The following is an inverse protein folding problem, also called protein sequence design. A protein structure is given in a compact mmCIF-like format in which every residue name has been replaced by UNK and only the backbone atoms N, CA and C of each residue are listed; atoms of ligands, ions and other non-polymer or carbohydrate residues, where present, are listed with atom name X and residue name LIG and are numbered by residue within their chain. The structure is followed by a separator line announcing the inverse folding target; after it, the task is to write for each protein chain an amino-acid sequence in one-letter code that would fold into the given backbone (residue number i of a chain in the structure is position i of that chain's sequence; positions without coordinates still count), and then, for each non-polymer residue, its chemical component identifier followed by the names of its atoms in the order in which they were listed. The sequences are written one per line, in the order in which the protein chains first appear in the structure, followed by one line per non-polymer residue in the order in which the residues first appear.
data_IF_754304195643
#
_entry.id   IF_754304195643
#
_cell.length_a   1.000
_cell.length_b   1.000
_cell.length_c   1.000
_cell.angle_alpha   90.00
_cell.angle_beta   90.00
_cell.angle_gamma   90.00
#
_symmetry.space_group_name_H-M   'P 1'
#
loop_
_entity.id
_entity.type
_entity.pdbx_description
1 polymer ?
#
# COMPACT_ATOMS: atom_id res chain seq x y z
N UNK A 1 -10.81 2.36 -17.24
CA UNK A 1 -9.37 1.16 -17.42
C UNK A 1 -9.41 1.00 -15.72
N UNK A 2 -8.56 -0.06 -15.52
CA UNK A 2 -8.76 -0.31 -14.19
C UNK A 2 -7.84 -0.12 -12.95
N UNK A 3 -8.28 0.04 -11.85
CA UNK A 3 -7.65 0.01 -10.49
C UNK A 3 -7.07 -1.06 -9.99
N UNK A 4 -5.84 -1.43 -9.97
CA UNK A 4 -6.00 -3.06 -9.45
C UNK A 4 -5.04 -2.99 -8.19
N UNK A 5 -5.19 -3.44 -6.66
CA UNK A 5 -4.34 -3.37 -5.45
C UNK A 5 -3.89 -4.70 -5.21
N UNK A 6 -2.36 -4.56 -5.08
CA UNK A 6 -2.23 -5.68 -4.29
C UNK A 6 -1.71 -5.91 -2.70
N UNK A 7 -1.72 -6.36 -2.28
CA UNK A 7 -2.20 -6.48 -0.48
C UNK A 7 -1.42 -7.69 -0.12
N UNK A 8 -1.22 -7.45 1.41
CA UNK A 8 -0.16 -8.83 2.27
C UNK A 8 0.23 -8.08 3.39
N UNK A 9 1.04 -8.90 3.85
CA UNK A 9 1.75 -8.82 5.10
C UNK A 9 3.44 -8.21 4.27
N UNK A 10 4.33 -7.89 5.58
CA UNK A 10 5.55 -7.57 4.67
C UNK A 10 6.30 -8.97 4.55
N UNK A 11 7.26 -9.52 3.49
CA UNK A 11 7.80 -10.08 3.33
C UNK A 11 6.42 -11.50 2.31
N UNK A 12 5.19 -11.18 2.40
CA UNK A 12 4.18 -11.91 1.68
C UNK A 12 4.71 -12.33 0.03
N UNK A 13 5.22 -10.77 -0.56
CA UNK A 13 5.80 -11.15 -1.83
C UNK A 13 4.89 -10.31 -2.43
N UNK A 14 4.47 -9.30 -2.40
CA UNK A 14 3.61 -8.62 -3.15
C UNK A 14 4.35 -7.79 -4.07
N UNK A 15 5.37 -6.99 -4.04
CA UNK A 15 6.38 -6.80 -4.53
C UNK A 15 6.82 -7.46 -6.25
N UNK A 16 6.80 -8.89 -6.18
CA UNK A 16 6.60 -9.74 -7.22
C UNK A 16 5.34 -10.23 -7.49
N UNK A 17 4.41 -10.18 -7.22
CA UNK A 17 2.80 -10.45 -7.26
C UNK A 17 2.89 -8.72 -8.34
N UNK A 18 3.18 -7.86 -7.85
CA UNK A 18 3.04 -6.81 -8.81
C UNK A 18 3.75 -6.89 -9.89
N UNK A 19 4.83 -6.82 -9.84
CA UNK A 19 5.37 -7.58 -11.40
C UNK A 19 4.65 -8.33 -12.52
N UNK A 20 4.18 -9.18 -11.76
CA UNK A 20 4.06 -10.60 -12.45
C UNK A 20 2.26 -10.01 -13.04
N UNK A 21 1.44 -9.28 -12.06
CA UNK A 21 0.35 -8.84 -12.70
C UNK A 21 0.58 -8.05 -13.66
N UNK A 22 1.11 -6.82 -13.40
CA UNK A 22 1.80 -6.46 -14.92
C UNK A 22 1.85 -7.42 -15.96
N UNK A 23 2.93 -7.58 -15.77
CA UNK A 23 3.63 -8.11 -17.23
C UNK A 23 2.58 -9.28 -17.49
N UNK A 24 1.69 -9.50 -17.09
CA UNK A 24 0.44 -10.51 -17.44
C UNK A 24 -0.81 -9.48 -18.00
N UNK A 25 -1.08 -8.37 -17.51
CA UNK A 25 -1.85 -7.51 -18.05
C UNK A 25 -0.79 -6.89 -19.82
N UNK A 26 0.15 -6.73 -19.62
CA UNK A 26 1.00 -6.32 -21.22
C UNK A 26 0.96 -7.27 -21.81
N UNK A 27 1.08 -8.46 -21.50
CA UNK A 27 0.75 -9.32 -22.21
C UNK A 27 -0.13 -9.63 -23.14
N UNK A 28 -1.57 -9.76 -22.12
CA UNK A 28 -2.61 -10.10 -22.88
C UNK A 28 -3.77 -8.93 -23.26
N UNK A 29 -3.59 -7.61 -23.08
CA UNK A 29 -4.01 -6.42 -23.41
C UNK A 29 -2.67 -5.95 -23.99
N UNK A 30 -2.32 -5.72 -25.19
CA UNK A 30 -1.03 -5.03 -25.46
C UNK A 30 -1.35 -3.74 -25.89
N UNK A 31 -2.15 -3.23 -25.98
CA UNK A 31 -2.76 -2.04 -26.81
C UNK A 31 -3.18 -0.80 -25.68
N UNK A 32 -2.94 -1.84 -23.94
CA UNK A 32 -3.44 -0.83 -22.72
C UNK A 32 -1.86 -0.54 -22.13
N UNK A 33 -1.48 0.51 -21.97
CA UNK A 33 -0.45 0.82 -20.82
C UNK A 33 -0.43 0.42 -19.34
N UNK A 34 0.22 -0.17 -18.51
CA UNK A 34 0.49 -0.34 -17.76
C UNK A 34 1.20 0.24 -16.75
N UNK A 35 0.84 1.18 -16.06
CA UNK A 35 1.48 1.80 -14.46
C UNK A 35 2.01 0.92 -13.56
N UNK A 36 2.71 1.20 -12.40
CA UNK A 36 3.06 1.01 -11.69
C UNK A 36 2.85 2.27 -10.48
N UNK A 37 2.36 1.60 -8.86
CA UNK A 37 2.81 2.42 -8.05
C UNK A 37 2.42 2.03 -6.84
N UNK A 38 2.72 2.32 -5.93
CA UNK A 38 2.31 2.00 -4.35
C UNK A 38 2.50 3.23 -3.43
N UNK A 39 1.47 3.04 -2.32
CA UNK A 39 1.07 3.54 -1.31
C UNK A 39 2.13 2.66 0.39
N UNK A 40 2.33 3.79 1.32
CA UNK A 40 2.81 5.29 1.38
C UNK A 40 3.84 5.22 0.00
N UNK A 41 3.27 6.93 -0.70
CA UNK A 41 4.48 7.12 -1.82
C UNK A 41 5.84 7.55 -1.32
N UNK A 42 6.80 6.50 -1.19
CA UNK A 42 8.03 7.13 -0.69
C UNK A 42 9.00 8.08 -1.17
N UNK A 43 8.30 8.65 -2.54
CA UNK A 43 9.71 9.93 -2.48
C UNK A 43 8.83 11.01 -2.69
N UNK A 44 7.00 11.20 -2.78
CA UNK A 44 6.51 12.22 -2.56
C UNK A 44 6.30 12.63 -0.74
N UNK A 45 6.33 14.09 -0.62
CA UNK A 45 5.92 14.52 0.51
C UNK A 45 5.25 14.24 1.47
N UNK A 46 3.88 13.80 1.09
CA UNK A 46 3.04 13.34 1.78
C UNK A 46 3.22 11.91 2.43
N UNK A 47 3.75 11.04 1.59
CA UNK A 47 4.16 9.46 1.89
C UNK A 47 5.59 9.91 3.15
N UNK A 48 6.31 10.40 2.66
CA UNK A 48 7.41 10.68 3.62
C UNK A 48 6.80 10.97 4.65
N UNK A 49 5.99 12.26 5.05
CA UNK A 49 5.36 11.96 6.59
C UNK A 49 4.50 11.03 6.93
N UNK A 50 4.03 10.36 6.23
CA UNK A 50 2.80 9.29 7.01
C UNK A 50 4.19 8.15 7.00
N UNK A 51 5.34 8.06 6.20
CA UNK A 51 6.22 7.09 7.22
C UNK A 51 7.19 7.40 8.33
N UNK A 52 7.59 8.79 8.36
CA UNK A 52 8.24 9.41 9.26
C UNK A 52 7.04 9.08 10.48
N UNK A 53 6.14 9.54 10.77
CA UNK A 53 4.69 9.38 11.76
C UNK A 53 5.13 7.78 12.28
N UNK A 54 5.53 6.46 11.55
CA UNK A 54 5.74 5.74 12.19
C UNK A 54 6.50 5.40 12.51
N UNK A 55 7.88 5.91 12.12
CA UNK A 55 9.01 5.46 12.88
C UNK A 55 9.48 6.35 14.02
N UNK A 56 8.97 7.99 14.03
CA UNK A 56 8.90 8.34 15.25
C UNK A 56 8.31 7.84 16.15
N UNK A 57 6.64 7.41 16.15
CA UNK A 57 5.86 7.15 16.97
C UNK A 57 5.73 8.36 18.19
N UNK A 58 5.38 9.36 17.55
CA UNK A 58 4.90 10.69 18.34
C UNK A 58 3.65 10.75 18.31
N UNK A 59 3.09 10.88 17.09
CA UNK A 59 1.91 10.85 16.50
C UNK A 59 0.65 10.31 17.21
N UNK A 60 -0.83 10.60 17.18
CA UNK A 60 -1.58 9.94 17.68
C UNK A 60 -2.22 8.98 16.96
N UNK A 61 -2.79 7.93 17.01
CA UNK A 61 -3.37 7.08 15.85
C UNK A 61 -3.87 7.98 14.89
N UNK A 62 -4.75 8.74 15.72
CA UNK A 62 -5.45 9.46 14.56
C UNK A 62 -4.75 10.30 13.27
N UNK A 63 -4.00 11.03 14.25
CA UNK A 63 -2.70 11.86 12.79
C UNK A 63 -1.98 11.02 11.91
N UNK A 64 -1.41 9.91 12.94
CA UNK A 64 -1.17 9.04 11.73
C UNK A 64 -1.60 8.58 9.99
N UNK A 65 -3.03 8.07 11.04
CA UNK A 65 -4.21 7.95 9.99
C UNK A 65 -4.38 9.17 8.77
N UNK A 66 -4.67 10.01 9.55
CA UNK A 66 -4.40 11.19 8.62
C UNK A 66 -3.79 11.72 7.67
N UNK A 67 -2.35 11.81 7.85
CA UNK A 67 -1.27 11.02 7.19
C UNK A 67 -1.46 10.03 6.14
N UNK A 68 -1.73 8.94 6.29
CA UNK A 68 -1.72 7.75 5.19
C UNK A 68 -2.80 8.27 4.65
N UNK A 69 -3.89 8.68 5.07
CA UNK A 69 -5.58 9.15 4.19
C UNK A 69 -4.86 10.38 2.71
N UNK A 70 -4.06 10.94 3.61
CA UNK A 70 -3.70 12.74 2.93
C UNK A 70 -3.02 12.15 1.87
N UNK A 71 -1.89 10.78 1.94
CA UNK A 71 -1.40 10.60 1.06
C UNK A 71 -2.00 10.04 -0.33
N UNK A 72 -3.10 9.22 0.51
CA UNK A 72 -3.98 8.29 -0.47
C UNK A 72 -5.04 9.61 -1.36
N UNK A 73 -5.89 9.97 -0.97
CA UNK A 73 -6.42 10.68 -2.02
C UNK A 73 -5.65 11.78 -2.52
N UNK A 74 -4.59 12.22 -2.22
CA UNK A 74 -3.72 13.16 -3.50
C UNK A 74 -2.85 12.10 -4.29
N UNK A 75 -2.73 10.92 -3.98
CA UNK A 75 -2.48 9.86 -5.12
C UNK A 75 -3.25 9.52 -5.51
N UNK A 76 -5.14 9.32 -4.82
CA UNK A 76 -5.82 8.83 -6.39
C UNK A 76 -6.13 10.32 -7.24
N UNK A 77 -6.16 11.49 -6.99
CA UNK A 77 -7.00 12.32 -7.83
C UNK A 77 -5.41 12.72 -8.37
N UNK A 78 -4.25 13.30 -7.79
CA UNK A 78 -3.55 13.59 -8.70
C UNK A 78 -2.60 12.93 -9.41
N UNK A 79 -2.55 11.67 -9.30
CA UNK A 79 -1.91 10.77 -10.13
C UNK A 79 -2.98 9.47 -10.21
N UNK A 80 -3.24 9.13 -10.29
CA UNK A 80 -3.97 7.02 -10.37
C UNK A 80 -5.31 8.20 -11.22
N UNK A 81 -5.88 8.79 -11.05
CA UNK A 81 -7.44 9.43 -11.92
C UNK A 81 -6.94 9.53 -13.31
N UNK A 82 -5.88 10.45 -13.52
CA UNK A 82 -5.38 11.24 -14.45
C UNK A 82 -5.10 10.15 -15.45
N UNK A 83 -4.40 9.23 -15.01
CA UNK A 83 -3.96 7.80 -15.80
C UNK A 83 -5.03 6.96 -16.06
N UNK A 84 -5.81 6.62 -15.08
CA UNK A 84 -7.14 5.93 -15.58
C UNK A 84 -8.11 6.37 -16.87
N UNK A 85 -8.22 7.85 -16.80
CA UNK A 85 -8.70 8.69 -18.03
C UNK A 85 -7.84 8.39 -19.28
N UNK A 86 -6.68 8.45 -19.26
CA UNK A 86 -5.45 8.29 -20.37
C UNK A 86 -6.00 6.77 -20.96
N UNK A 87 -6.77 6.27 -20.50
CA UNK A 87 -6.87 4.70 -20.83
C UNK A 87 -6.22 3.71 -20.18
N UNK A 88 -5.26 3.79 -19.26
CA UNK A 88 -4.07 3.38 -18.90
C UNK A 88 -4.84 2.47 -17.72
N UNK A 89 -3.93 1.51 -17.55
CA UNK A 89 -4.25 0.49 -15.98
C UNK A 89 -3.33 0.69 -14.89
N UNK A 90 -3.63 1.16 -14.12
CA UNK A 90 -2.32 1.17 -12.75
C UNK A 90 -2.74 -0.06 -11.80
N UNK A 91 -1.73 -0.68 -11.64
CA UNK A 91 -1.37 -1.27 -10.54
C UNK A 91 -0.85 -0.79 -9.18
N UNK A 92 -1.20 -1.30 -8.04
CA UNK A 92 -0.83 -0.73 -6.84
C UNK A 92 -0.64 -1.26 -6.04
N UNK A 93 0.88 -1.53 -5.15
CA UNK A 93 1.00 -2.41 -4.22
C UNK A 93 0.47 -1.16 -2.90
N UNK A 94 0.11 -1.86 -1.98
CA UNK A 94 -0.73 -1.54 -0.90
C UNK A 94 -2.06 -0.28 -1.54
N UNK A 95 -3.16 -0.22 -0.44
CA UNK A 95 -4.10 0.84 -1.04
C UNK A 95 -4.67 0.75 0.76
N UNK A 96 -5.84 0.85 0.55
CA UNK A 96 -6.72 1.30 1.54
C UNK A 96 -6.90 0.42 2.71
N UNK A 97 -6.68 -0.89 2.13
CA UNK A 97 -6.82 -2.06 3.06
C UNK A 97 -5.71 -2.54 4.52
N UNK A 98 -4.43 -1.86 3.16
CA UNK A 98 -3.78 -1.88 4.03
C UNK A 98 -3.47 -0.89 5.35
N UNK A 99 -4.45 0.49 5.37
CA UNK A 99 -4.58 1.25 6.23
C UNK A 99 -5.53 1.22 7.11
N UNK A 100 -6.36 0.36 6.96
CA UNK A 100 -8.09 -0.71 7.66
C UNK A 100 -7.01 -1.59 8.71
N UNK A 101 -6.19 -2.62 8.20
CA UNK A 101 -5.42 -3.04 9.45
C UNK A 101 -4.21 -2.48 9.87
N UNK A 102 -3.57 -1.46 9.24
CA UNK A 102 -2.20 -0.89 10.04
C UNK A 102 -2.74 0.03 10.91
N UNK A 103 -3.03 1.07 10.22
CA UNK A 103 -3.81 2.25 11.02
C UNK A 103 -4.99 2.24 11.94
N UNK A 104 -5.86 1.16 11.53
CA UNK A 104 -7.46 0.76 12.00
C UNK A 104 -7.34 -0.25 13.34
N UNK A 105 -7.07 -1.02 12.95
CA UNK A 105 -6.34 -2.48 13.91
C UNK A 105 -5.81 -2.13 14.71
N UNK A 106 -4.28 -2.53 13.91
CA UNK A 106 -3.02 -2.47 15.11
C UNK A 106 -3.03 -0.59 15.29
N UNK A 107 -2.83 0.28 14.68
CA UNK A 107 -2.28 1.13 15.16
C UNK A 107 -3.67 1.82 16.10
N UNK A 108 -4.91 1.00 16.65
CA UNK A 108 -5.56 1.56 17.55
C UNK A 108 -6.77 2.88 16.99
N UNK A 109 -6.64 3.53 15.56
CA UNK A 109 -7.57 4.45 15.71
C UNK A 109 -8.74 4.07 15.10
N UNK A 110 -8.90 2.85 14.93
CA UNK A 110 -10.72 2.50 14.73
C UNK A 110 -10.85 2.49 12.77
N UNK A 111 -11.14 0.94 12.29
CA UNK A 111 -11.36 0.61 11.24
C UNK A 111 -12.65 1.78 10.66
N UNK A 112 -13.91 2.28 10.86
CA UNK A 112 -14.67 2.97 10.58
C UNK A 112 -14.40 4.37 10.56
N UNK A 113 -12.94 4.96 11.45
CA UNK A 113 -12.67 6.11 11.56
C UNK A 113 -11.86 6.28 10.00
N UNK A 114 -10.56 5.07 10.46
CA UNK A 114 -9.60 5.12 8.70
C UNK A 114 -10.65 5.37 7.74
N UNK A 115 -11.68 4.18 7.37
CA UNK A 115 -12.30 4.06 6.47
C UNK A 115 -13.27 5.58 6.15
N UNK A 116 -13.31 6.11 6.69
CA UNK A 116 -14.19 7.90 6.75
C UNK A 116 -13.00 8.44 6.09
N UNK A 117 -12.24 8.51 7.08
CA UNK A 117 -10.54 9.30 6.43
C UNK A 117 -10.28 9.56 5.21
N UNK A 118 -10.48 7.88 3.87
CA UNK A 118 -10.18 7.79 3.19
C UNK A 118 -11.29 7.74 2.19
N UNK A 119 -12.25 8.47 2.69
CA UNK A 119 -13.32 8.08 1.81
C UNK A 119 -13.66 8.76 0.34
N UNK A 120 -12.34 10.14 0.11
CA UNK A 120 -12.26 10.68 -0.90
C UNK A 120 -11.84 9.80 -1.97
N UNK A 121 -10.78 8.73 -1.48
CA UNK A 121 -9.91 8.38 -2.16
C UNK A 121 -10.30 7.49 -3.04
N UNK A 122 -10.21 6.92 -4.17
CA UNK A 122 -10.62 6.43 -5.13
C UNK A 122 -10.47 4.53 -4.45
N UNK A 123 -11.68 3.66 -4.97
CA UNK A 123 -11.58 2.02 -4.84
C UNK A 123 -11.37 1.41 -5.81
N UNK A 124 -10.37 0.58 -5.19
CA UNK A 124 -10.22 -0.22 -6.40
C UNK A 124 -10.97 -1.09 -7.18
N UNK A 125 -11.08 -1.62 -8.29
CA UNK A 125 -11.63 -2.44 -9.06
C UNK A 125 -11.25 -3.74 -8.70
N UNK A 126 -10.22 -4.09 -8.75
CA UNK A 126 -9.65 -5.14 -7.81
C UNK A 126 -8.67 -5.04 -6.95
N UNK A 127 -8.90 -6.14 -5.64
CA UNK A 127 -7.87 -6.27 -4.81
C UNK A 127 -7.19 -7.59 -4.52
N UNK A 128 -6.14 -8.19 -5.05
CA UNK A 128 -5.58 -9.26 -4.80
C UNK A 128 -4.47 -9.45 -3.57
N UNK A 129 -5.39 -10.29 -2.60
CA UNK A 129 -4.72 -10.85 -1.36
C UNK A 129 -3.54 -11.65 -1.36
N UNK A 130 -2.19 -11.08 -1.36
CA UNK A 130 -0.92 -12.27 -1.49
C UNK A 130 -1.09 -12.95 0.14
N UNK A 131 -1.43 -13.93 0.35
CA UNK A 131 -1.32 -14.53 1.43
C UNK A 131 -0.20 -15.62 1.73
N UNK A 132 0.20 -15.08 2.54
CA UNK A 132 1.60 -16.14 2.87
C UNK A 132 1.42 -16.42 4.76
N UNK A 133 2.35 -17.43 4.93
CA UNK A 133 2.40 -17.71 6.38
C UNK A 133 3.20 -16.53 7.00
N UNK A 134 3.06 -16.59 8.18
CA UNK A 134 3.61 -15.12 8.72
C UNK A 134 4.92 -15.53 9.16
N UNK A 135 4.77 -16.57 9.91
CA UNK A 135 6.62 -17.41 10.18
C UNK A 135 7.77 -17.22 8.58
N UNK A 136 6.85 -17.62 7.51
CA UNK A 136 7.41 -17.73 6.09
C UNK A 136 7.86 -16.23 5.61
N UNK A 137 7.48 -15.22 6.22
CA UNK A 137 7.03 -13.66 5.76
C UNK A 137 8.28 -12.98 6.74
N UNK A 138 7.98 -13.49 7.92
CA UNK A 138 9.26 -13.06 9.08
C UNK A 138 10.58 -13.84 8.79
N UNK A 139 10.52 -14.82 7.89
CA UNK A 139 11.81 -15.21 7.90
C UNK A 139 12.58 -15.01 6.85
N UNK A 140 12.29 -14.21 5.88
CA UNK A 140 11.77 -13.91 4.48
C UNK A 140 12.53 -12.15 4.55
N UNK A 141 11.94 -11.61 5.75
CA UNK A 141 12.62 -10.05 6.23
C UNK A 141 13.75 -10.31 7.15
N UNK A 142 14.07 -11.61 7.84
CA UNK A 142 15.60 -11.91 8.84
C UNK A 142 16.20 -11.98 8.05
N UNK A 143 16.12 -12.75 6.67
CA UNK A 143 17.11 -12.86 6.11
C UNK A 143 17.38 -11.64 5.01
N UNK A 144 16.99 -10.65 5.57
CA UNK A 144 17.40 -9.92 4.38
C UNK A 144 17.27 -9.99 2.61
N UNK A 145 16.66 -11.43 2.41
CA UNK A 145 16.09 -11.62 1.10
C UNK A 145 15.79 -10.53 0.44
N UNK A 146 14.61 -9.28 1.43
CA UNK A 146 13.84 -8.33 0.62
C UNK A 146 15.21 -7.41 1.11
N UNK A 147 15.14 -6.40 -0.65
CA UNK A 147 15.94 -5.71 -0.15
C UNK A 147 16.12 -4.40 1.04
N UNK A 148 17.04 -3.96 1.23
CA UNK A 148 17.31 -3.02 2.09
C UNK A 148 16.55 -1.62 2.56
N UNK A 149 15.89 -1.77 1.67
CA UNK A 149 14.75 -0.54 1.70
C UNK A 149 13.30 -1.00 2.92
N UNK A 150 12.91 -2.13 3.25
CA UNK A 150 12.30 -2.18 4.60
C UNK A 150 12.72 -2.75 5.89
N UNK A 151 14.17 -2.25 6.06
CA UNK A 151 14.65 -2.83 7.21
C UNK A 151 14.27 -1.69 8.33
N UNK A 152 13.21 -0.93 8.09
CA UNK A 152 12.59 0.07 8.93
C UNK A 152 11.09 -0.06 9.29
N UNK A 153 10.45 -0.33 8.16
CA UNK A 153 8.65 -1.17 8.55
C UNK A 153 8.60 -2.28 9.34
N UNK A 154 9.60 -2.66 9.93
CA UNK A 154 9.00 -4.24 11.18
C UNK A 154 8.31 -3.53 12.11
N UNK A 155 8.20 -2.30 12.25
CA UNK A 155 7.56 -1.93 13.35
C UNK A 155 6.26 -2.28 13.79
N UNK A 156 5.46 -2.62 12.07
CA UNK A 156 4.58 -2.86 12.42
C UNK A 156 4.28 -4.43 12.89
N UNK A 157 4.95 -5.41 11.99
CA UNK A 157 4.43 -7.22 12.03
C UNK A 157 5.49 -7.78 13.11
N UNK A 158 6.55 -6.74 13.37
CA UNK A 158 7.00 -7.68 15.36
C UNK A 158 5.84 -7.17 16.09
N UNK A 159 5.27 -6.56 16.27
CA UNK A 159 3.73 -6.71 17.24
C UNK A 159 3.28 -7.74 17.41
N UNK A 160 3.46 -8.74 18.59
CA UNK A 160 2.23 -9.87 18.82
C UNK A 160 1.21 -9.58 18.76
N UNK A 161 0.29 -9.96 18.30
CA UNK A 161 -1.60 -9.83 18.25
C UNK A 161 -1.47 -10.74 19.80
#
# INVERSE_FOLDING_TARGET
MYLITIEGGDGSGKGLATRVVSDVMRREFPFVSVEITGEPRREHPLGRLAIDAVREKKMSPDEEAGLFAADRVDHSHGWILPRLEQGKAVVSERNIHSSLVYQGLVGGAGVDRVAHMNSAALVPDLCIWVDCDPDVALRRIKSGTLRAHSNKEESFETTEL
#
